data_IF_610117249497
#
_entry.id   IF_610117249497
#
_cell.length_a   1.000
_cell.length_b   1.000
_cell.length_c   1.000
_cell.angle_alpha   90.00
_cell.angle_beta   90.00
_cell.angle_gamma   90.00
#
_symmetry.space_group_name_H-M   'P 1'
#
loop_
_entity.id
_entity.type
_entity.pdbx_description
1 polymer ?
#
# COMPACT_ATOMS: atom_id res chain seq x y z
N UNK A 1 30.77 -52.07 -30.81
CA UNK A 1 29.92 -52.09 -30.17
C UNK A 1 29.32 -51.59 -28.98
N UNK A 2 30.53 -51.22 -28.36
CA UNK A 2 30.42 -50.65 -26.77
C UNK A 2 30.25 -49.56 -26.83
N UNK A 3 30.67 -49.06 -27.36
CA UNK A 3 30.50 -47.00 -27.19
C UNK A 3 28.83 -46.79 -27.56
N UNK A 4 28.26 -47.86 -28.81
CA UNK A 4 27.13 -47.51 -28.94
C UNK A 4 26.05 -47.70 -27.81
N UNK A 5 26.00 -48.82 -26.60
CA UNK A 5 25.99 -48.86 -25.64
C UNK A 5 25.58 -48.18 -24.45
N UNK A 6 26.66 -47.59 -23.72
CA UNK A 6 27.10 -46.50 -23.22
C UNK A 6 26.83 -45.11 -23.76
N UNK A 7 26.78 -44.75 -24.98
CA UNK A 7 26.08 -43.53 -25.13
C UNK A 7 24.48 -43.67 -24.86
N UNK A 8 23.96 -45.03 -25.04
CA UNK A 8 22.29 -44.83 -25.03
C UNK A 8 22.09 -45.11 -23.87
N UNK A 9 22.99 -45.33 -22.58
CA UNK A 9 22.50 -45.49 -20.87
C UNK A 9 23.14 -44.16 -20.64
N UNK A 10 24.21 -43.28 -21.49
CA UNK A 10 24.12 -41.71 -21.02
C UNK A 10 23.03 -41.19 -21.17
N UNK A 11 21.87 -41.05 -22.31
CA UNK A 11 20.76 -40.47 -22.83
C UNK A 11 20.01 -41.29 -21.71
N UNK A 12 19.47 -42.20 -21.49
CA UNK A 12 18.51 -42.50 -20.76
C UNK A 12 18.55 -41.88 -19.02
N UNK A 13 19.76 -41.54 -18.68
CA UNK A 13 20.36 -40.96 -17.79
C UNK A 13 19.92 -39.21 -18.14
N UNK A 14 19.92 -38.88 -19.23
CA UNK A 14 19.57 -37.26 -19.40
C UNK A 14 18.30 -37.21 -19.23
N UNK A 15 17.50 -37.84 -19.45
CA UNK A 15 15.85 -38.27 -19.65
C UNK A 15 15.35 -38.27 -18.33
N UNK A 16 16.32 -38.83 -17.32
CA UNK A 16 15.54 -39.59 -15.96
C UNK A 16 15.75 -38.08 -15.34
N UNK A 17 17.27 -37.17 -15.16
CA UNK A 17 17.67 -35.73 -14.97
C UNK A 17 16.31 -34.81 -15.46
N UNK A 18 16.05 -34.96 -16.52
CA UNK A 18 15.12 -33.79 -17.10
C UNK A 18 13.94 -34.61 -16.44
N UNK A 19 13.23 -35.35 -16.38
CA UNK A 19 12.56 -35.65 -15.88
C UNK A 19 11.52 -35.47 -14.23
N UNK A 20 13.10 -35.73 -13.09
CA UNK A 20 13.20 -34.60 -12.01
C UNK A 20 12.73 -33.22 -12.37
N UNK A 21 14.32 -32.58 -13.16
CA UNK A 21 14.31 -31.49 -13.39
C UNK A 21 12.47 -30.71 -13.94
N UNK A 22 11.65 -31.44 -14.97
CA UNK A 22 10.50 -30.93 -15.31
C UNK A 22 9.31 -31.58 -14.07
N UNK A 23 9.51 -32.11 -13.08
CA UNK A 23 8.82 -31.80 -11.70
C UNK A 23 9.11 -31.00 -11.50
N UNK A 24 10.25 -30.42 -10.77
CA UNK A 24 10.66 -29.32 -10.07
C UNK A 24 10.49 -27.90 -10.48
N UNK A 25 10.45 -27.65 -11.88
CA UNK A 25 10.30 -26.53 -12.61
C UNK A 25 8.80 -26.06 -12.67
N UNK A 26 7.51 -27.11 -12.90
CA UNK A 26 6.51 -27.23 -12.72
C UNK A 26 5.74 -26.56 -11.46
N UNK A 27 6.51 -27.45 -10.26
CA UNK A 27 6.16 -26.76 -8.69
C UNK A 27 6.26 -25.41 -8.61
N UNK A 28 7.87 -24.90 -9.26
CA UNK A 28 7.98 -23.87 -9.22
C UNK A 28 7.25 -22.85 -9.70
N UNK A 29 7.00 -23.20 -11.03
CA UNK A 29 6.23 -22.16 -11.77
C UNK A 29 4.98 -22.04 -11.23
N UNK A 30 4.27 -22.99 -11.08
CA UNK A 30 2.98 -22.83 -10.13
C UNK A 30 3.11 -22.24 -8.68
N UNK A 31 3.83 -22.42 -8.06
CA UNK A 31 4.30 -21.35 -6.88
C UNK A 31 4.19 -20.32 -7.10
N UNK A 32 5.36 -19.70 -8.65
CA UNK A 32 5.48 -18.09 -8.91
C UNK A 32 4.85 -17.39 -8.99
N UNK A 33 4.03 -18.04 -9.96
CA UNK A 33 2.37 -17.73 -10.27
C UNK A 33 1.55 -17.03 -9.08
N UNK A 34 1.70 -17.51 -7.89
CA UNK A 34 0.72 -17.38 -6.74
C UNK A 34 1.67 -15.66 -5.95
N UNK A 35 2.86 -15.69 -6.21
CA UNK A 35 3.52 -14.46 -5.64
C UNK A 35 3.61 -13.42 -6.16
N UNK A 36 3.13 -12.10 -5.41
CA UNK A 36 2.89 -10.34 -5.81
C UNK A 36 4.57 -10.37 -6.78
N UNK A 37 5.59 -10.53 -6.22
CA UNK A 37 6.62 -10.21 -6.39
C UNK A 37 7.13 -11.10 -7.83
N UNK A 38 6.49 -12.21 -8.35
CA UNK A 38 6.51 -12.33 -9.82
C UNK A 38 5.57 -11.58 -10.74
N UNK A 39 4.98 -10.73 -10.79
CA UNK A 39 4.79 -9.76 -11.59
C UNK A 39 5.59 -8.65 -11.81
N UNK A 40 6.50 -8.38 -11.08
CA UNK A 40 7.74 -7.50 -11.61
C UNK A 40 8.62 -8.37 -12.84
N UNK A 41 8.63 -9.59 -12.50
CA UNK A 41 9.72 -10.55 -13.63
C UNK A 41 8.77 -11.40 -14.99
N UNK A 42 7.26 -11.22 -14.71
CA UNK A 42 6.34 -11.45 -15.95
C UNK A 42 7.09 -10.84 -17.43
N UNK A 43 6.94 -12.13 -18.16
CA UNK A 43 7.63 -11.68 -19.84
C UNK A 43 9.10 -11.10 -19.69
N UNK A 44 9.39 -11.53 -18.79
CA UNK A 44 11.19 -11.54 -19.28
C UNK A 44 11.55 -12.98 -19.44
N UNK A 45 12.31 -13.37 -20.31
CA UNK A 45 13.25 -14.41 -20.60
C UNK A 45 14.09 -14.49 -19.32
N UNK A 46 13.97 -15.88 -18.77
CA UNK A 46 14.40 -16.42 -17.25
C UNK A 46 16.09 -16.70 -17.87
N UNK A 47 16.41 -16.54 -18.95
CA UNK A 47 17.99 -17.45 -19.38
C UNK A 47 18.19 -16.16 -21.12
N UNK A 48 19.41 -16.34 -21.10
CA UNK A 48 19.87 -15.72 -22.02
C UNK A 48 19.97 -15.89 -23.13
N UNK A 49 19.20 -15.24 -24.36
CA UNK A 49 19.17 -16.18 -25.91
C UNK A 49 20.43 -16.65 -26.10
N UNK A 50 21.57 -16.77 -25.71
CA UNK A 50 22.74 -17.34 -26.47
C UNK A 50 22.24 -19.10 -26.01
N UNK A 51 22.32 -19.02 -24.57
CA UNK A 51 22.05 -20.64 -24.24
C UNK A 51 20.84 -21.16 -24.66
N UNK A 52 19.72 -20.36 -24.51
CA UNK A 52 18.13 -20.94 -25.15
C UNK A 52 17.53 -20.28 -26.02
N UNK A 53 16.87 -21.00 -27.21
CA UNK A 53 16.21 -20.36 -27.96
C UNK A 53 14.64 -20.18 -27.31
N UNK A 54 14.37 -20.78 -26.29
CA UNK A 54 13.28 -20.49 -25.92
C UNK A 54 12.98 -19.03 -24.98
N UNK A 55 12.12 -18.31 -25.46
CA UNK A 55 11.85 -17.04 -24.66
C UNK A 55 10.34 -17.68 -23.64
N UNK A 56 10.64 -17.33 -22.50
CA UNK A 56 9.47 -17.57 -21.68
C UNK A 56 9.78 -17.08 -19.91
N UNK A 57 8.43 -16.58 -19.49
CA UNK A 57 9.32 -16.51 -18.01
C UNK A 57 9.33 -17.65 -16.95
N UNK A 58 8.63 -19.06 -17.62
CA UNK A 58 8.53 -19.86 -17.22
C UNK A 58 9.88 -20.94 -17.30
N UNK A 59 10.15 -22.13 -16.22
CA UNK A 59 11.04 -22.97 -16.08
C UNK A 59 10.57 -24.02 -17.08
N UNK A 60 9.36 -24.49 -17.17
CA UNK A 60 8.75 -25.66 -17.95
C UNK A 60 9.06 -25.69 -18.90
N UNK A 61 8.85 -24.33 -19.90
CA UNK A 61 9.38 -24.34 -21.36
C UNK A 61 10.68 -24.63 -21.60
N UNK A 62 11.42 -24.35 -20.57
CA UNK A 62 13.40 -24.46 -21.22
C UNK A 62 13.42 -26.08 -20.89
N UNK A 63 12.66 -26.42 -20.12
CA UNK A 63 12.76 -28.15 -19.65
C UNK A 63 12.45 -28.88 -20.76
N UNK A 64 11.39 -28.20 -21.93
CA UNK A 64 10.96 -29.15 -22.83
C UNK A 64 11.66 -28.49 -23.83
N UNK A 65 12.41 -27.56 -24.26
CA UNK A 65 13.33 -27.22 -24.77
C UNK A 65 14.64 -28.35 -25.22
N UNK A 66 15.18 -28.67 -23.57
CA UNK A 66 16.29 -29.54 -23.59
C UNK A 66 15.94 -31.16 -23.70
N UNK A 67 14.52 -31.56 -23.72
CA UNK A 67 13.84 -32.67 -23.84
C UNK A 67 14.02 -32.88 -25.48
N UNK A 68 13.66 -31.49 -26.20
CA UNK A 68 13.77 -31.79 -27.88
C UNK A 68 15.11 -31.95 -28.17
N UNK A 69 15.74 -31.52 -27.46
CA UNK A 69 17.26 -31.29 -27.71
C UNK A 69 17.69 -33.05 -27.82
N UNK A 70 17.41 -33.54 -26.49
CA UNK A 70 17.91 -34.76 -26.25
C UNK A 70 17.11 -35.84 -26.92
N UNK A 71 16.14 -35.62 -27.92
CA UNK A 71 15.53 -36.76 -28.72
C UNK A 71 16.17 -36.28 -30.16
N UNK A 72 16.57 -35.08 -30.34
CA UNK A 72 17.77 -35.08 -31.48
C UNK A 72 19.02 -35.56 -31.37
N UNK A 73 19.42 -35.69 -30.50
CA UNK A 73 20.51 -36.44 -29.76
C UNK A 73 20.77 -37.86 -30.11
N UNK A 74 19.38 -38.37 -29.38
CA UNK A 74 19.29 -39.54 -30.08
C UNK A 74 19.29 -40.04 -31.37
N UNK A 75 19.27 -38.92 -31.86
CA UNK A 75 18.95 -39.89 -33.38
C UNK A 75 20.09 -39.11 -34.36
N UNK A 76 20.61 -38.69 -33.70
CA UNK A 76 22.46 -38.40 -34.10
C UNK A 76 23.24 -39.32 -33.87
N UNK A 77 23.15 -40.01 -32.32
CA UNK A 77 23.84 -41.07 -32.32
C UNK A 77 23.67 -41.89 -33.24
N UNK A 78 22.50 -42.28 -33.72
CA UNK A 78 21.73 -43.23 -34.12
C UNK A 78 22.21 -43.38 -35.80
N UNK A 79 22.97 -42.19 -36.14
CA UNK A 79 22.72 -41.66 -37.66
C UNK A 79 24.85 -41.66 -37.62
N UNK A 80 25.17 -42.17 -36.55
CA UNK A 80 26.72 -42.42 -36.20
C UNK A 80 27.63 -40.89 -36.62
N UNK A 81 26.24 -39.47 -36.22
CA UNK A 81 27.25 -38.43 -36.08
C UNK A 81 27.85 -37.96 -35.32
N UNK A 82 29.29 -38.13 -34.92
CA UNK A 82 29.86 -37.97 -33.32
C UNK A 82 29.83 -36.30 -33.06
N UNK A 83 30.56 -35.65 -33.73
CA UNK A 83 30.99 -34.21 -33.93
C UNK A 83 30.31 -33.57 -33.65
N UNK A 84 28.85 -33.61 -34.19
CA UNK A 84 27.69 -32.68 -34.39
C UNK A 84 27.09 -33.45 -32.57
N UNK A 85 26.88 -34.50 -32.52
CA UNK A 85 26.62 -35.17 -30.96
C UNK A 85 27.33 -34.69 -30.20
N UNK A 86 28.42 -34.27 -30.05
CA UNK A 86 29.33 -33.92 -29.41
C UNK A 86 28.97 -32.59 -28.90
N UNK A 87 28.80 -31.69 -29.79
CA UNK A 87 28.85 -30.30 -29.30
C UNK A 87 27.05 -30.44 -29.56
N UNK A 88 26.24 -31.15 -29.20
CA UNK A 88 25.06 -30.67 -29.17
C UNK A 88 24.40 -31.25 -27.58
N UNK A 89 25.35 -32.43 -27.07
CA UNK A 89 25.76 -32.98 -25.73
C UNK A 89 26.49 -31.95 -24.80
N UNK A 90 27.43 -30.86 -25.51
CA UNK A 90 27.87 -30.18 -24.90
C UNK A 90 26.92 -29.20 -24.56
N UNK A 91 26.02 -28.67 -25.30
CA UNK A 91 25.20 -27.69 -25.03
C UNK A 91 23.61 -28.24 -24.48
N UNK A 92 23.06 -29.71 -23.80
CA UNK A 92 22.60 -29.78 -23.32
C UNK A 92 22.89 -29.66 -21.75
N UNK A 93 24.36 -30.00 -21.50
CA UNK A 93 24.93 -30.43 -20.47
C UNK A 93 24.79 -28.67 -19.73
N UNK A 94 25.17 -27.96 -20.81
CA UNK A 94 25.29 -26.35 -20.00
C UNK A 94 23.66 -25.58 -19.62
N UNK A 95 22.98 -26.17 -20.35
CA UNK A 95 21.78 -25.86 -20.57
C UNK A 95 21.15 -26.38 -18.79
N UNK A 96 21.25 -27.66 -18.83
CA UNK A 96 21.25 -28.41 -17.68
C UNK A 96 21.65 -27.92 -16.36
N UNK A 97 23.02 -27.58 -16.44
CA UNK A 97 23.65 -26.71 -15.67
C UNK A 97 22.95 -25.90 -14.91
N UNK A 98 22.88 -24.78 -16.31
CA UNK A 98 22.21 -23.13 -15.82
C UNK A 98 20.65 -23.53 -14.87
N UNK A 99 19.76 -24.90 -15.82
CA UNK A 99 18.53 -24.73 -15.30
C UNK A 99 18.44 -25.27 -13.96
N UNK A 100 19.43 -26.03 -12.99
CA UNK A 100 19.42 -26.43 -12.12
C UNK A 100 20.03 -25.12 -11.11
N UNK A 101 21.31 -24.21 -11.40
CA UNK A 101 21.27 -23.20 -11.04
C UNK A 101 19.88 -21.85 -10.98
N UNK A 102 19.41 -22.07 -11.96
CA UNK A 102 18.49 -21.05 -12.12
C UNK A 102 17.08 -21.38 -10.72
N UNK A 103 17.01 -22.91 -11.11
CA UNK A 103 15.90 -23.13 -10.50
C UNK A 103 16.15 -22.99 -8.44
N UNK A 104 17.11 -23.49 -8.09
CA UNK A 104 17.88 -23.20 -6.56
C UNK A 104 17.80 -21.90 -6.34
N UNK A 105 17.89 -20.73 -7.95
CA UNK A 105 18.31 -19.44 -7.25
C UNK A 105 16.92 -18.40 -7.34
N UNK A 106 15.95 -19.06 -7.40
CA UNK A 106 14.69 -18.80 -7.62
C UNK A 106 13.73 -17.99 -6.55
N UNK A 107 14.40 -18.16 -4.92
CA UNK A 107 13.81 -17.30 -4.03
C UNK A 107 14.86 -16.03 -4.36
N UNK A 108 15.99 -16.28 -5.05
CA UNK A 108 17.02 -14.96 -5.16
C UNK A 108 16.15 -13.65 -6.03
N UNK A 109 15.87 -14.52 -6.79
CA UNK A 109 15.22 -14.21 -8.16
C UNK A 109 13.96 -13.23 -7.57
N UNK A 110 13.27 -13.61 -6.68
CA UNK A 110 12.24 -12.49 -6.08
C UNK A 110 12.75 -11.71 -5.03
N UNK A 111 13.58 -11.64 -4.49
CA UNK A 111 13.73 -10.53 -3.63
C UNK A 111 13.79 -9.21 -4.09
N UNK A 112 14.44 -8.97 -5.30
CA UNK A 112 14.25 -7.56 -5.49
C UNK A 112 12.76 -6.81 -5.57
N UNK A 113 12.22 -7.77 -6.04
CA UNK A 113 10.29 -8.02 -6.54
C UNK A 113 10.16 -7.87 -5.09
N UNK A 114 10.34 -8.07 -3.73
CA UNK A 114 9.64 -8.30 -3.13
C UNK A 114 10.31 -6.59 -1.92
N UNK A 115 11.40 -6.77 -2.11
CA UNK A 115 11.95 -5.29 -1.80
C UNK A 115 11.45 -3.61 -1.84
N UNK A 116 11.24 -3.87 -3.40
CA UNK A 116 10.85 -3.37 -4.25
C UNK A 116 9.25 -2.56 -3.49
N UNK A 117 8.20 -3.89 -3.08
CA UNK A 117 7.33 -3.94 -2.70
C UNK A 117 7.03 -3.50 -1.63
N UNK A 118 7.87 -4.09 -0.56
CA UNK A 118 8.08 -3.54 0.92
C UNK A 118 8.74 -2.01 1.30
N UNK A 119 9.18 -1.31 0.41
CA UNK A 119 9.56 0.41 0.26
C UNK A 119 8.13 0.70 -0.10
N UNK A 120 7.77 0.26 -1.09
CA UNK A 120 6.47 1.00 -1.61
C UNK A 120 5.71 0.75 -0.38
N UNK A 121 5.27 -0.42 0.04
CA UNK A 121 3.72 -0.24 1.16
C UNK A 121 4.59 0.66 2.66
N UNK A 122 6.05 0.62 2.78
CA UNK A 122 6.29 1.54 3.84
C UNK A 122 6.02 3.43 3.46
N UNK A 123 6.52 3.53 2.20
CA UNK A 123 6.34 5.06 2.02
C UNK A 123 5.01 5.33 2.19
N UNK A 124 3.82 4.15 1.44
CA UNK A 124 2.27 4.66 1.83
C UNK A 124 2.17 4.44 3.34
N UNK A 125 2.56 4.26 4.17
CA UNK A 125 2.04 3.47 5.40
C UNK A 125 2.44 5.00 6.01
N UNK A 126 3.85 5.49 6.02
CA UNK A 126 4.36 7.03 6.53
C UNK A 126 3.44 7.63 5.84
N UNK A 127 3.19 8.19 4.73
CA UNK A 127 2.01 9.09 4.23
C UNK A 127 0.89 8.96 4.89
N UNK A 128 0.60 7.70 4.70
CA UNK A 128 -1.33 7.98 5.65
C UNK A 128 -0.75 8.10 7.14
N UNK A 129 0.11 7.86 7.88
CA UNK A 129 0.29 8.76 9.08
C UNK A 129 0.51 9.79 8.98
N UNK A 130 1.07 11.06 8.21
CA UNK A 130 1.51 11.94 8.68
C UNK A 130 -0.02 12.97 8.02
N UNK A 131 -0.51 11.86 7.00
CA UNK A 131 -1.51 12.56 6.94
C UNK A 131 -2.70 12.61 7.58
N UNK A 132 -2.44 11.81 8.12
CA UNK A 132 -4.38 11.41 9.40
C UNK A 132 -3.51 12.26 10.53
N UNK A 133 -2.45 12.80 10.99
CA UNK A 133 -1.51 13.78 11.97
C UNK A 133 -1.53 15.12 11.44
N UNK A 134 -2.08 15.46 10.54
CA UNK A 134 -2.05 16.61 9.30
C UNK A 134 -3.29 16.97 10.04
N UNK A 135 -4.25 16.05 9.30
CA UNK A 135 -5.86 16.06 9.83
C UNK A 135 -6.24 16.79 11.50
N UNK A 136 -5.59 15.67 12.00
CA UNK A 136 -5.97 15.94 13.32
C UNK A 136 -5.34 17.10 13.99
N UNK A 137 -4.72 17.27 13.31
CA UNK A 137 -4.22 19.11 13.40
C UNK A 137 -5.13 20.07 13.01
N UNK A 138 -5.55 19.77 12.15
CA UNK A 138 -6.34 20.45 11.04
C UNK A 138 -7.61 21.06 11.86
N UNK A 139 -8.23 19.36 12.36
CA UNK A 139 -9.47 19.67 13.30
C UNK A 139 -9.59 20.36 14.17
N UNK A 140 -8.17 20.26 15.29
CA UNK A 140 -7.89 21.01 16.46
C UNK A 140 -8.26 22.66 16.42
N UNK A 141 -7.30 23.06 15.17
CA UNK A 141 -7.28 24.55 15.09
C UNK A 141 -8.41 24.85 14.91
N UNK A 142 -9.33 24.20 13.54
CA UNK A 142 -10.91 24.47 13.62
C UNK A 142 -11.63 24.61 14.27
N UNK A 143 -11.46 23.96 15.20
CA UNK A 143 -12.35 23.42 16.73
C UNK A 143 -12.18 24.98 17.32
N UNK A 144 -10.48 25.23 17.71
CA UNK A 144 -10.47 26.50 18.19
C UNK A 144 -10.81 27.70 17.80
N UNK A 145 -10.29 28.07 16.38
CA UNK A 145 -11.25 29.13 15.58
C UNK A 145 -12.77 29.17 16.12
N UNK A 146 -13.38 28.45 15.96
CA UNK A 146 -14.96 28.29 15.92
C UNK A 146 -15.03 28.87 17.70
N UNK A 147 -14.44 28.59 18.42
CA UNK A 147 -14.68 28.93 19.88
C UNK A 147 -14.58 30.36 20.20
N UNK A 148 -13.68 30.81 19.18
CA UNK A 148 -13.23 31.98 19.48
C UNK A 148 -14.02 32.90 18.70
N UNK A 149 -14.94 32.16 17.63
CA UNK A 149 -15.53 33.10 17.00
C UNK A 149 -17.11 33.12 17.58
N UNK A 150 -17.48 31.96 18.17
CA UNK A 150 -18.48 32.20 18.95
C UNK A 150 -18.59 33.26 20.11
N UNK A 151 -17.46 33.00 20.88
CA UNK A 151 -17.37 34.17 22.21
C UNK A 151 -17.34 35.28 21.71
N UNK A 152 -17.17 36.05 20.69
CA UNK A 152 -17.06 37.38 20.18
C UNK A 152 -18.39 37.36 19.45
N UNK A 153 -19.02 36.33 19.36
CA UNK A 153 -20.94 36.77 18.86
C UNK A 153 -21.37 36.90 20.34
N UNK A 154 -21.00 36.20 21.22
CA UNK A 154 -21.62 36.06 23.06
C UNK A 154 -21.28 37.15 23.40
N UNK A 155 -20.30 37.85 23.13
CA UNK A 155 -19.89 39.32 23.56
C UNK A 155 -21.21 40.28 23.05
N UNK A 156 -21.22 40.48 21.56
CA UNK A 156 -21.95 41.67 21.09
C UNK A 156 -23.70 41.54 21.52
N UNK A 157 -24.15 40.05 21.89
CA UNK A 157 -25.16 39.63 22.37
C UNK A 157 -25.35 40.48 23.75
N UNK A 158 -24.10 39.98 24.55
CA UNK A 158 -24.34 40.91 26.37
C UNK A 158 -24.21 42.17 25.95
N UNK A 159 -23.37 42.79 25.24
CA UNK A 159 -23.50 44.23 24.61
C UNK A 159 -24.61 44.42 24.39
N UNK A 160 -25.42 44.44 23.03
CA UNK A 160 -26.62 44.81 22.97
C UNK A 160 -27.45 44.36 23.89
N UNK A 161 -27.97 43.35 24.84
CA UNK A 161 -28.71 43.18 25.98
C UNK A 161 -28.63 44.22 26.86
N UNK A 162 -27.29 44.56 27.40
CA UNK A 162 -26.85 45.81 28.07
C UNK A 162 -27.33 47.27 27.71
N UNK A 163 -27.40 47.07 26.62
CA UNK A 163 -28.18 48.64 25.96
C UNK A 163 -29.90 48.50 25.78
N UNK A 164 -30.21 47.37 25.94
CA UNK A 164 -31.34 47.58 25.26
C UNK A 164 -32.48 47.30 27.25
N UNK A 165 -31.65 47.01 27.90
CA UNK A 165 -31.65 47.17 29.51
C UNK A 165 -31.69 48.70 29.66
N UNK A 166 -30.61 49.84 29.72
CA UNK A 166 -30.77 50.59 29.46
C UNK A 166 -31.49 51.99 28.97
N UNK A 167 -31.92 51.65 27.66
CA UNK A 167 -32.99 51.93 26.90
C UNK A 167 -34.13 51.76 27.81
N UNK A 168 -34.41 50.42 28.37
CA UNK A 168 -36.04 50.39 29.14
C UNK A 168 -36.07 51.04 30.37
N UNK A 169 -35.26 51.48 30.76
CA UNK A 169 -34.80 51.84 32.33
C UNK A 169 -34.78 52.88 31.95
N UNK A 170 -34.53 53.94 31.04
CA UNK A 170 -34.98 55.03 30.82
C UNK A 170 -36.19 56.11 29.96
N UNK A 171 -36.93 54.69 29.49
CA UNK A 171 -38.36 54.86 29.45
C UNK A 171 -39.33 54.69 30.56
N UNK A 172 -38.78 53.77 31.36
CA UNK A 172 -39.13 52.93 32.57
C UNK A 172 -39.17 55.20 33.34
N UNK A 173 -38.50 55.36 33.39
CA UNK A 173 -38.00 56.67 34.41
C UNK A 173 -38.82 57.69 33.78
N UNK A 174 -39.40 57.97 32.57
CA UNK A 174 -40.07 58.65 31.88
C UNK A 174 -41.70 58.36 32.02
N UNK A 175 -42.55 57.29 32.32
CA UNK A 175 -43.25 56.83 31.91
C UNK A 175 -44.39 57.03 33.32
N UNK A 176 -46.06 56.31 33.27
CA UNK A 176 -46.98 56.57 34.17
C UNK A 176 -47.39 55.41 35.16
N UNK A 177 -47.78 55.40 36.39
CA UNK A 177 -47.95 53.85 37.15
C UNK A 177 -47.56 52.60 36.69
N UNK A 178 -48.77 52.89 35.85
CA UNK A 178 -49.44 51.21 35.13
C UNK A 178 -48.25 50.59 33.84
N UNK A 179 -47.54 52.01 33.02
CA UNK A 179 -46.60 51.19 31.83
C UNK A 179 -45.58 50.91 32.73
N UNK A 180 -44.79 51.35 33.82
CA UNK A 180 -43.81 51.44 34.64
C UNK A 180 -43.83 49.86 34.79
N UNK A 181 -44.62 49.38 35.62
CA UNK A 181 -44.66 47.90 36.07
C UNK A 181 -44.41 47.10 35.04
N UNK A 182 -44.76 47.08 33.44
CA UNK A 182 -44.81 46.65 32.49
C UNK A 182 -43.35 46.33 32.02
N UNK A 183 -42.58 47.43 32.05
CA UNK A 183 -41.34 47.96 31.51
C UNK A 183 -40.72 47.18 32.90
N UNK A 184 -40.77 46.78 33.79
CA UNK A 184 -40.13 46.25 35.16
C UNK A 184 -40.40 45.01 34.46
N UNK A 185 -41.01 44.40 34.00
CA UNK A 185 -41.03 43.06 33.89
C UNK A 185 -40.42 42.93 32.56
N UNK A 186 -40.32 43.85 31.60
CA UNK A 186 -39.41 43.70 30.50
C UNK A 186 -37.73 43.86 31.10
N UNK A 187 -37.28 44.54 31.49
CA UNK A 187 -36.23 44.54 32.09
C UNK A 187 -35.83 43.13 33.13
N UNK A 188 -36.21 43.14 33.64
CA UNK A 188 -36.54 41.36 34.55
C UNK A 188 -35.95 40.78 33.47
N UNK A 189 -36.53 39.94 32.76
CA UNK A 189 -36.77 39.03 31.72
C UNK A 189 -35.30 39.51 30.63
N UNK A 190 -34.84 40.76 30.17
CA UNK A 190 -34.09 40.76 29.65
C UNK A 190 -32.53 40.62 30.45
N UNK A 191 -32.61 41.08 32.11
CA UNK A 191 -31.41 40.55 33.21
C UNK A 191 -31.15 39.68 33.07
N UNK A 192 -32.62 38.53 33.08
CA UNK A 192 -32.22 36.76 32.96
C UNK A 192 -31.50 36.07 32.02
N UNK A 193 -32.04 36.84 30.54
CA UNK A 193 -31.37 36.84 29.50
C UNK A 193 -29.55 37.06 29.23
N UNK A 194 -29.19 37.88 30.08
CA UNK A 194 -27.91 38.23 29.71
C UNK A 194 -27.21 37.67 31.37
N UNK A 195 -27.70 37.37 32.09
CA UNK A 195 -27.09 36.32 32.89
C UNK A 195 -26.89 34.67 32.41
N UNK A 196 -27.82 34.25 31.47
CA UNK A 196 -27.27 33.23 30.77
C UNK A 196 -26.56 33.56 30.00
N UNK A 197 -26.08 34.58 29.38
CA UNK A 197 -25.50 35.04 27.98
C UNK A 197 -24.16 35.16 29.04
N UNK A 198 -24.00 35.63 30.29
CA UNK A 198 -22.38 35.60 30.79
C UNK A 198 -22.07 34.13 31.21
N UNK A 199 -23.08 33.38 31.90
CA UNK A 199 -23.20 32.18 31.54
C UNK A 199 -22.33 31.13 30.51
N UNK A 200 -23.16 30.89 29.72
CA UNK A 200 -22.67 30.86 27.98
C UNK A 200 -21.27 31.48 27.84
N UNK A 201 -21.09 32.77 28.35
CA UNK A 201 -19.29 33.63 27.94
C UNK A 201 -18.12 32.56 28.69
N UNK A 202 -18.81 32.43 30.00
CA UNK A 202 -17.92 31.49 30.93
C UNK A 202 -17.45 30.15 30.95
N UNK A 203 -18.91 29.64 29.87
CA UNK A 203 -18.81 28.31 29.44
C UNK A 203 -17.82 27.73 28.28
N UNK A 204 -17.73 28.56 27.53
CA UNK A 204 -17.05 28.98 26.35
C UNK A 204 -14.99 29.38 26.60
N UNK A 205 -15.51 30.24 27.58
CA UNK A 205 -13.46 30.51 27.92
C UNK A 205 -13.08 29.41 28.67
N UNK A 206 -14.14 28.84 29.22
CA UNK A 206 -13.20 27.51 29.61
C UNK A 206 -13.17 26.05 28.94
N UNK A 207 -13.79 26.04 27.59
CA UNK A 207 -13.85 25.00 26.70
C UNK A 207 -12.65 25.76 25.77
N UNK A 208 -11.99 27.05 26.05
CA UNK A 208 -10.78 27.43 24.88
C UNK A 208 -9.77 27.13 25.79
N UNK A 209 -9.73 26.97 27.16
CA UNK A 209 -8.23 27.15 28.06
C UNK A 209 -8.40 25.43 28.09
N UNK A 210 -9.67 25.01 28.35
CA UNK A 210 -8.95 23.55 27.77
C UNK A 210 -8.66 23.02 26.17
N UNK A 211 -8.97 23.21 25.10
CA UNK A 211 -8.60 23.62 24.05
C UNK A 211 -7.28 23.55 23.45
N UNK A 212 -6.46 25.42 24.39
CA UNK A 212 -5.24 25.73 24.43
C UNK A 212 -4.67 24.35 25.07
N UNK A 213 -5.11 23.97 26.48
CA UNK A 213 -4.27 22.33 27.04
C UNK A 213 -3.75 21.70 26.10
N UNK A 214 -4.37 21.41 24.99
CA UNK A 214 -4.48 19.70 24.52
C UNK A 214 -3.60 20.19 23.09
N UNK A 215 -3.35 21.61 22.80
CA UNK A 215 -2.19 21.94 21.42
C UNK A 215 -0.91 21.94 21.62
#
# INVERSE_FOLDING_TARGET
MSNLTTSKHSIVRIKSILAELSQQANNIDTYNVKLKSHKSIQDNALFAATLFSTYSDKFSHYVNECLRKTNELERLITYNNDDLSNALLTQIEQQIASLTTALNANKTLHLDGQYRLDKRKAYFHQKNITLKAQRAVKAIVQSSQSLHQKLAEHHEFERRLATMIAEREFERAKCKEKRSQQLTLEILKIHQRLGRCRQAISQIERDIERSEKRL
#
